data_IF_938737136335
#
_entry.id   IF_938737136335
#
_cell.length_a   1.000
_cell.length_b   1.000
_cell.length_c   1.000
_cell.angle_alpha   90.00
_cell.angle_beta   90.00
_cell.angle_gamma   90.00
#
_symmetry.space_group_name_H-M   'P 1'
#
loop_
_entity.id
_entity.type
_entity.pdbx_description
1 polymer ?
#
# COMPACT_ATOMS: atom_id res chain seq x y z
N UNK A 1 15.11 10.39 -3.06
CA UNK A 1 15.67 9.89 -2.02
C UNK A 1 14.93 8.28 -1.77
N UNK A 2 15.70 7.23 -1.42
CA UNK A 2 14.83 6.58 -1.24
C UNK A 2 13.82 6.46 0.06
N UNK A 3 12.41 6.27 0.02
CA UNK A 3 11.42 6.22 0.91
C UNK A 3 12.05 5.18 2.20
N UNK A 4 12.04 5.89 3.56
CA UNK A 4 11.78 5.14 4.76
C UNK A 4 10.87 5.54 5.74
N UNK A 5 10.07 4.26 6.31
CA UNK A 5 9.53 4.71 7.36
C UNK A 5 9.98 4.82 8.30
N UNK A 6 9.17 6.51 8.65
CA UNK A 6 9.59 7.18 10.29
C UNK A 6 8.52 6.77 11.37
N UNK A 7 7.95 7.23 12.84
CA UNK A 7 7.76 6.60 13.38
C UNK A 7 6.16 7.67 13.14
N UNK A 8 6.50 8.94 12.89
CA UNK A 8 4.96 9.70 12.12
C UNK A 8 4.35 9.31 10.92
N UNK A 9 5.05 8.83 10.35
CA UNK A 9 4.63 8.06 8.97
C UNK A 9 3.53 7.01 9.73
N UNK A 10 4.07 5.74 10.71
CA UNK A 10 3.58 4.67 11.73
C UNK A 10 2.01 5.85 12.30
N UNK A 11 2.45 6.44 12.83
CA UNK A 11 1.14 7.37 13.43
C UNK A 11 0.22 7.80 12.43
N UNK A 12 0.49 8.47 11.46
CA UNK A 12 -0.65 8.71 10.51
C UNK A 12 -1.56 7.32 10.08
N UNK A 13 -0.98 6.43 9.84
CA UNK A 13 -1.17 5.10 9.10
C UNK A 13 -2.00 4.96 10.22
N UNK A 14 -1.63 5.14 11.72
CA UNK A 14 -2.64 4.23 12.55
C UNK A 14 -3.67 4.99 12.89
N UNK A 15 -3.40 6.41 12.04
CA UNK A 15 -4.51 7.35 13.03
C UNK A 15 -5.76 7.62 11.91
N UNK A 16 -5.07 7.04 10.68
CA UNK A 16 -6.11 6.85 9.45
C UNK A 16 -7.00 5.64 9.98
N UNK A 17 -6.67 4.51 9.86
CA UNK A 17 -6.93 3.13 10.26
C UNK A 17 -7.52 2.82 11.87
N UNK A 18 -7.42 3.96 12.77
CA UNK A 18 -7.86 3.54 13.60
C UNK A 18 -7.29 1.90 14.34
N UNK A 19 -5.58 2.11 14.26
CA UNK A 19 -5.08 0.45 15.33
C UNK A 19 -3.93 0.90 15.66
N UNK A 20 -3.05 0.46 16.22
CA UNK A 20 -1.91 0.43 16.83
C UNK A 20 -0.71 -0.54 15.94
N UNK A 21 0.14 -0.20 16.09
CA UNK A 21 1.06 -0.67 15.49
C UNK A 21 2.39 -1.34 16.79
N UNK A 22 2.61 -2.40 16.71
CA UNK A 22 3.58 -2.85 18.06
C UNK A 22 5.26 -3.57 17.04
N UNK A 23 5.50 -2.58 17.56
CA UNK A 23 6.84 -3.16 17.17
C UNK A 23 7.29 -4.72 17.63
N UNK A 24 7.85 -5.22 16.73
CA UNK A 24 8.40 -6.91 17.24
C UNK A 24 9.42 -7.38 15.99
N UNK A 25 10.26 -7.40 16.96
CA UNK A 25 11.69 -7.13 16.55
C UNK A 25 12.16 -6.84 15.27
N UNK A 26 12.44 -6.57 13.92
CA UNK A 26 12.34 -5.79 13.22
C UNK A 26 11.18 -5.29 12.04
N UNK A 27 10.23 -5.80 12.75
CA UNK A 27 8.88 -5.56 11.87
C UNK A 27 7.67 -4.69 12.95
N UNK A 28 6.74 -3.74 12.15
CA UNK A 28 6.02 -2.82 12.96
C UNK A 28 4.23 -3.71 12.73
N UNK A 29 4.01 -4.09 13.55
CA UNK A 29 2.91 -5.02 13.23
C UNK A 29 1.27 -4.57 14.30
N UNK A 30 0.20 -4.46 13.32
CA UNK A 30 -1.07 -3.90 13.72
C UNK A 30 -2.02 -5.01 13.08
N UNK A 31 -3.05 -5.43 13.33
CA UNK A 31 -4.19 -6.07 13.56
C UNK A 31 -5.52 -5.08 13.36
N UNK A 32 -6.32 -5.14 12.27
CA UNK A 32 -7.55 -4.65 12.45
C UNK A 32 -8.64 -5.70 12.22
N UNK A 33 -9.87 -5.10 12.82
CA UNK A 33 -10.88 -6.29 12.66
C UNK A 33 -12.08 -5.42 12.61
N UNK A 34 -13.17 -6.01 11.88
CA UNK A 34 -14.38 -5.94 11.70
C UNK A 34 -15.20 -7.02 11.98
N UNK A 35 -15.63 -7.15 13.25
CA UNK A 35 -16.53 -8.64 13.65
C UNK A 35 -17.86 -8.38 13.23
N UNK A 36 -18.19 -7.22 12.91
CA UNK A 36 -20.06 -6.94 12.44
C UNK A 36 -19.45 -7.71 11.25
N UNK A 37 -18.66 -7.60 10.27
CA UNK A 37 -18.76 -8.40 8.74
C UNK A 37 -17.70 -9.64 8.87
N UNK A 38 -17.60 -10.11 9.92
CA UNK A 38 -16.57 -11.31 9.97
C UNK A 38 -15.07 -10.99 9.78
N UNK A 39 -14.56 -9.90 9.33
CA UNK A 39 -13.37 -9.39 8.71
C UNK A 39 -12.17 -8.90 9.47
N UNK A 40 -11.07 -9.36 9.32
CA UNK A 40 -9.74 -9.22 10.54
C UNK A 40 -8.74 -9.61 9.18
N UNK A 41 -7.73 -8.76 8.89
CA UNK A 41 -6.63 -8.47 8.73
C UNK A 41 -5.02 -8.30 9.67
N UNK A 42 -4.22 -8.29 9.48
CA UNK A 42 -2.99 -8.42 10.44
C UNK A 42 -1.89 -7.60 9.16
N UNK A 43 -1.37 -6.47 9.69
CA UNK A 43 -0.44 -5.50 8.49
C UNK A 43 0.90 -5.64 9.16
N UNK A 44 1.93 -6.07 8.43
CA UNK A 44 3.66 -6.32 8.75
C UNK A 44 4.07 -4.92 7.88
N UNK A 45 4.96 -4.44 8.47
CA UNK A 45 5.86 -3.39 8.08
C UNK A 45 6.96 -3.91 8.51
N UNK A 46 7.79 -4.21 7.74
CA UNK A 46 8.93 -4.54 7.78
C UNK A 46 10.25 -3.06 6.94
N UNK A 47 10.21 -2.47 7.52
CA UNK A 47 11.08 -1.04 6.96
C UNK A 47 12.41 -1.54 6.11
N UNK A 48 13.51 -2.35 7.07
CA UNK A 48 14.54 -2.67 6.16
C UNK A 48 14.69 -4.27 6.35
N UNK A 49 14.80 -5.12 5.33
CA UNK A 49 14.57 -6.62 5.17
C UNK A 49 15.34 -6.48 3.95
N UNK A 50 16.32 -7.65 4.02
CA UNK A 50 16.89 -8.71 3.33
C UNK A 50 15.56 -9.29 2.30
N UNK A 51 15.83 -8.51 1.17
CA UNK A 51 14.39 -9.04 0.23
C UNK A 51 15.94 -9.75 -1.27
N UNK A 52 16.63 -10.93 -1.21
CA UNK A 52 17.42 -11.30 -2.20
C UNK A 52 18.15 -10.89 -1.88
N UNK A 53 19.43 -10.16 -2.76
CA UNK A 53 20.06 -9.47 -2.86
C UNK A 53 20.03 -7.98 -1.97
N UNK A 54 18.77 -7.51 -2.19
CA UNK A 54 18.85 -6.03 -1.87
C UNK A 54 18.21 -5.91 -0.39
N UNK A 55 18.29 -4.72 0.03
CA UNK A 55 17.41 -4.65 1.49
C UNK A 55 16.45 -3.46 0.59
N UNK A 56 14.95 -3.55 1.05
CA UNK A 56 14.43 -2.95 0.94
C UNK A 56 13.12 -3.00 2.27
N UNK A 57 12.15 -2.04 1.52
CA UNK A 57 11.06 -2.72 2.62
C UNK A 57 10.00 -3.21 2.10
N UNK A 58 9.45 -4.21 2.82
CA UNK A 58 8.26 -5.23 3.18
C UNK A 58 7.24 -4.56 3.76
N UNK A 59 5.62 -4.85 2.99
CA UNK A 59 4.27 -5.14 3.37
C UNK A 59 4.12 -6.04 3.05
N UNK A 60 4.15 -7.15 4.10
CA UNK A 60 2.79 -8.11 4.43
C UNK A 60 1.79 -7.97 4.86
N UNK A 61 0.67 -8.48 3.93
CA UNK A 61 -0.96 -8.16 4.45
C UNK A 61 -1.45 -9.82 4.78
N UNK A 62 -2.13 -10.22 5.81
CA UNK A 62 -2.65 -11.22 6.19
C UNK A 62 -3.78 -10.90 6.70
N UNK A 63 -4.89 -12.01 5.80
CA UNK A 63 -6.06 -12.57 6.14
C UNK A 63 -6.41 -13.76 6.02
N UNK A 64 -7.80 -13.81 7.03
CA UNK A 64 -8.12 -15.55 6.63
C UNK A 64 -7.68 -16.36 5.56
N UNK A 65 -7.69 -16.02 4.28
CA UNK A 65 -7.54 -16.43 2.96
C UNK A 65 -6.78 -16.03 2.18
N UNK A 66 -5.70 -15.09 2.21
CA UNK A 66 -4.97 -14.17 1.47
C UNK A 66 -3.53 -13.89 2.19
N UNK A 67 -2.36 -14.25 1.59
CA UNK A 67 -1.17 -13.98 1.88
C UNK A 67 -0.89 -12.81 0.63
N UNK A 68 -0.53 -11.60 1.32
CA UNK A 68 -0.13 -10.35 0.55
C UNK A 68 0.91 -9.73 0.67
N UNK A 69 2.27 -9.58 -0.15
CA UNK A 69 3.45 -9.26 -0.24
C UNK A 69 3.48 -7.77 -1.12
N UNK A 70 3.77 -7.01 -0.77
CA UNK A 70 4.44 -5.94 -1.63
C UNK A 70 5.98 -5.54 -1.31
N UNK A 71 6.78 -6.31 -2.28
CA UNK A 71 8.39 -5.81 -1.79
C UNK A 71 8.70 -4.61 -2.40
N UNK A 72 9.73 -4.02 -1.93
CA UNK A 72 10.64 -2.68 -2.10
C UNK A 72 9.08 -1.83 -1.85
N UNK A 73 8.43 -1.73 -1.16
CA UNK A 73 7.54 -0.57 -1.51
C UNK A 73 8.43 0.76 -0.90
N UNK A 74 7.93 2.02 -2.54
CA UNK A 74 8.32 2.99 -2.15
C UNK A 74 8.23 4.11 -1.50
N UNK A 75 6.82 4.01 -1.22
CA UNK A 75 5.82 4.77 -0.49
C UNK A 75 4.24 4.66 0.28
N UNK A 76 3.72 5.32 0.66
CA UNK A 76 2.29 5.10 0.74
C UNK A 76 1.40 6.44 1.19
N UNK A 77 0.44 6.06 0.81
CA UNK A 77 -1.12 7.23 0.93
C UNK A 77 -1.77 7.52 1.74
N UNK A 78 -2.01 8.15 2.93
CA UNK A 78 -2.86 8.15 3.85
C UNK A 78 -4.45 9.07 3.76
N UNK A 79 -5.39 8.02 3.19
CA UNK A 79 -6.64 9.17 3.30
C UNK A 79 -7.46 9.22 4.51
N UNK A 80 -7.61 9.88 5.26
CA UNK A 80 -8.85 10.18 6.30
C UNK A 80 -10.01 10.48 5.88
N UNK A 81 -10.57 10.45 4.74
CA UNK A 81 -11.71 10.99 4.20
C UNK A 81 -12.30 9.68 3.55
N UNK A 82 -11.30 8.85 2.84
CA UNK A 82 -12.07 7.50 2.65
C UNK A 82 -11.20 6.15 3.47
N UNK A 83 -11.04 6.60 4.70
CA UNK A 83 -10.31 6.00 5.55
C UNK A 83 -9.30 4.65 5.11
N UNK A 84 -8.45 4.91 4.76
CA UNK A 84 -7.97 3.66 3.62
C UNK A 84 -6.54 4.06 3.78
N UNK A 85 -5.51 3.52 3.55
CA UNK A 85 -4.05 3.15 3.43
C UNK A 85 -3.56 2.70 2.03
N UNK A 86 -2.97 3.40 1.16
CA UNK A 86 -2.14 2.83 0.10
C UNK A 86 -1.07 3.04 0.03
N UNK A 87 -0.37 1.10 0.27
CA UNK A 87 0.85 1.06 0.19
C UNK A 87 0.99 1.19 -1.50
N UNK A 88 2.52 1.67 -2.24
CA UNK A 88 2.65 1.12 -3.27
C UNK A 88 4.18 1.14 -3.66
N UNK A 89 4.46 0.19 -4.64
CA UNK A 89 5.54 0.03 -4.92
C UNK A 89 5.75 0.24 -6.75
N UNK A 90 6.80 1.36 -7.30
CA UNK A 90 6.80 1.46 -8.71
C UNK A 90 8.04 0.46 -9.60
N UNK A 91 8.04 0.07 -10.13
CA UNK A 91 9.46 -0.55 -10.77
C UNK A 91 9.23 -0.52 -12.56
N UNK A 92 9.78 -0.11 -13.08
CA UNK A 92 10.18 0.13 -14.98
C UNK A 92 9.10 0.56 -15.03
N UNK A 93 8.27 1.73 -14.43
CA UNK A 93 7.05 2.28 -15.13
C UNK A 93 5.88 1.38 -14.96
N UNK A 94 5.90 0.35 -14.01
CA UNK A 94 4.72 -0.64 -13.54
C UNK A 94 3.94 -0.32 -12.10
N UNK A 95 3.33 0.21 -11.61
CA UNK A 95 2.87 0.43 -10.02
C UNK A 95 2.30 -1.00 -9.82
N UNK A 96 2.76 -1.43 -8.62
CA UNK A 96 1.35 -2.15 -7.51
C UNK A 96 1.12 -1.78 -6.32
N UNK A 97 -0.10 -1.94 -5.61
CA UNK A 97 -0.47 -1.34 -4.64
C UNK A 97 -1.31 -2.27 -3.78
N UNK A 98 -1.20 -1.98 -2.69
CA UNK A 98 -2.22 -2.98 -1.34
C UNK A 98 -2.98 -1.56 -0.36
N UNK A 99 -4.12 -1.44 -0.80
CA UNK A 99 -4.84 -0.73 -0.13
C UNK A 99 -5.21 -1.83 1.10
N UNK A 100 -5.36 -0.60 2.00
CA UNK A 100 -5.77 -1.51 3.24
C UNK A 100 -7.01 -0.43 4.21
N UNK A 101 -8.07 -0.92 4.55
CA UNK A 101 -9.07 0.05 4.45
C UNK A 101 -9.34 0.06 6.19
N UNK A 102 -9.88 1.08 6.80
CA UNK A 102 -10.25 0.72 8.08
C UNK A 102 -11.17 -0.17 8.87
N UNK A 103 -11.86 -0.88 8.01
CA UNK A 103 -13.03 -1.47 8.66
C UNK A 103 -12.11 -3.46 7.61
N UNK A 104 -11.16 -3.64 7.82
CA UNK A 104 -10.25 -4.54 7.71
C UNK A 104 -10.75 -5.09 6.09
N UNK A 105 -10.76 -4.21 5.49
CA UNK A 105 -10.84 -4.55 3.86
C UNK A 105 -9.32 -4.63 3.22
N UNK A 106 -9.47 -4.93 2.22
CA UNK A 106 -7.97 -4.95 1.49
C UNK A 106 -8.34 -5.07 -0.25
N UNK A 107 -7.72 -4.58 -0.91
CA UNK A 107 -7.65 -4.80 -2.41
C UNK A 107 -6.21 -4.47 -2.73
N UNK A 108 -6.41 -5.28 -4.12
CA UNK A 108 -4.69 -5.19 -4.41
C UNK A 108 -4.89 -5.19 -6.02
N UNK A 109 -3.43 -4.37 -6.51
CA UNK A 109 -3.92 -4.20 -7.95
C UNK A 109 -2.18 -4.73 -7.77
N UNK A 110 -2.08 -4.88 -9.19
CA UNK A 110 -0.38 -5.34 -9.42
C UNK A 110 -0.05 -5.46 -11.03
N UNK A 111 1.29 -4.81 -11.60
CA UNK A 111 1.59 -4.60 -12.60
C UNK A 111 0.60 -3.67 -13.17
N UNK A 112 0.28 -2.62 -12.77
CA UNK A 112 -0.66 -1.47 -13.40
C UNK A 112 0.33 -0.87 -14.52
N UNK A 113 0.01 -0.65 -15.73
CA UNK A 113 0.82 0.87 -16.24
C UNK A 113 0.52 2.01 -15.73
N UNK A 114 1.62 2.66 -15.67
CA UNK A 114 2.05 4.14 -14.50
C UNK A 114 0.81 5.39 -15.93
N UNK A 115 1.14 5.21 -17.01
CA UNK A 115 0.31 5.58 -17.78
C UNK A 115 -1.03 5.80 -17.44
N UNK A 116 -1.76 4.58 -16.43
CA UNK A 116 -3.29 4.88 -16.55
C UNK A 116 -3.96 6.24 -15.43
N UNK A 117 -2.78 6.50 -14.59
CA UNK A 117 -2.75 7.21 -13.40
C UNK A 117 -3.24 8.53 -14.47
N UNK A 118 -1.90 8.79 -15.21
CA UNK A 118 -2.13 10.28 -16.10
C UNK A 118 -3.42 10.43 -16.73
N UNK A 119 -3.98 9.56 -16.91
CA UNK A 119 -5.26 9.90 -18.35
C UNK A 119 -6.18 10.30 -18.06
N UNK A 120 -7.42 10.82 -18.84
CA UNK A 120 -8.57 10.66 -18.78
C UNK A 120 -9.28 9.23 -18.34
N UNK A 121 -9.73 9.38 -16.72
CA UNK A 121 -10.12 7.94 -16.30
C UNK A 121 -11.60 7.83 -17.41
N UNK A 122 -12.45 8.99 -18.04
CA UNK A 122 -13.44 8.94 -18.71
C UNK A 122 -13.32 7.86 -20.33
N UNK A 123 -11.92 7.60 -20.61
CA UNK A 123 -11.00 7.37 -21.84
C UNK A 123 -10.90 5.74 -21.43
N UNK A 124 -10.74 5.47 -20.18
CA UNK A 124 -10.23 3.96 -19.51
C UNK A 124 -11.80 2.67 -19.89
N UNK A 125 -11.37 1.50 -20.26
CA UNK A 125 -12.33 0.62 -20.52
C UNK A 125 -12.55 0.21 -19.04
N UNK A 126 -13.70 -0.07 -18.97
CA UNK A 126 -14.80 -0.29 -18.04
C UNK A 126 -13.79 -0.98 -16.83
N UNK A 127 -13.32 -2.17 -17.39
CA UNK A 127 -12.17 -3.21 -16.73
C UNK A 127 -11.01 -2.74 -16.04
N UNK A 128 -10.29 -1.95 -16.82
CA UNK A 128 -9.13 -1.25 -15.97
C UNK A 128 -9.35 0.21 -15.45
N UNK A 129 -10.45 0.78 -15.24
CA UNK A 129 -10.71 2.23 -14.75
C UNK A 129 -10.51 1.98 -13.27
N UNK A 130 -11.33 0.91 -12.61
CA UNK A 130 -10.68 0.57 -11.16
C UNK A 130 -9.21 0.60 -10.33
N UNK A 131 -8.57 -0.08 -11.14
CA UNK A 131 -7.20 -0.02 -10.92
C UNK A 131 -7.10 1.20 -10.93
N UNK A 132 -6.76 1.79 -12.04
CA UNK A 132 -6.20 3.80 -12.47
C UNK A 132 -7.20 4.59 -11.26
N UNK A 133 -8.27 4.76 -11.30
CA UNK A 133 -8.45 5.39 -9.88
C UNK A 133 -8.18 4.79 -8.89
N UNK A 134 -8.22 3.58 -8.35
CA UNK A 134 -7.47 3.61 -7.32
C UNK A 134 -6.30 3.41 -6.55
N UNK A 135 -5.63 3.71 -7.77
CA UNK A 135 -3.96 4.16 -6.98
C UNK A 135 -3.66 5.33 -7.97
N UNK A 136 -4.34 5.82 -8.37
CA UNK A 136 -4.29 7.58 -8.82
C UNK A 136 -3.77 8.38 -7.21
N UNK A 137 -4.38 7.98 -6.10
CA UNK A 137 -3.79 9.05 -4.82
C UNK A 137 -2.29 8.71 -5.01
N UNK A 138 -1.66 7.79 -5.44
CA UNK A 138 0.12 7.74 -5.43
C UNK A 138 0.81 8.90 -6.22
N UNK A 139 0.22 9.07 -7.32
CA UNK A 139 0.84 9.90 -8.41
C UNK A 139 1.27 11.01 -8.18
N UNK A 140 1.36 11.92 -6.84
CA UNK A 140 1.90 13.14 -6.67
C UNK A 140 3.14 12.79 -5.93
N UNK A 141 3.22 11.59 -5.18
CA UNK A 141 4.67 10.91 -5.03
C UNK A 141 5.88 9.84 -5.40
N UNK A 142 5.26 9.67 -6.79
CA UNK A 142 5.70 9.01 -8.03
C UNK A 142 6.94 10.54 -8.12
N UNK A 143 8.01 9.31 -8.57
CA UNK A 143 9.03 10.13 -8.98
C UNK A 143 9.11 10.69 -10.41
N UNK A 144 9.58 11.86 -10.97
CA UNK A 144 9.37 12.40 -12.32
C UNK A 144 10.57 11.76 -13.22
N UNK A 145 10.82 9.81 -13.17
CA UNK A 145 11.85 9.63 -14.22
C UNK A 145 10.75 8.39 -14.67
N UNK A 146 10.47 8.81 -15.99
CA UNK A 146 10.34 7.64 -16.84
C UNK A 146 11.81 7.18 -17.28
N UNK A 147 11.66 5.61 -17.23
CA UNK A 147 12.69 4.78 -16.95
C UNK A 147 14.22 4.30 -16.11
N UNK A 148 14.02 3.85 -15.35
CA UNK A 148 15.66 3.52 -15.16
C UNK A 148 14.98 1.64 -14.69
#
# INVERSE_FOLDING_TARGET
>A
MAFKFTDDDLKKIEDVLKTRFKKRGDQFRAVLENPEEGRRLTIEIYPELMIGDKKGILISIFTPYTHSQLHFCTGYVASEVLEEVTFFAEFSGRLSGIIVERQAGCSIFTNVDRQLLSGDFSQLAPEVMLSGIALSLTEPLLGNDPAS
#
